data_IF_124168066296
#
_entry.id   IF_124168066296
#
_cell.length_a   1.000
_cell.length_b   1.000
_cell.length_c   1.000
_cell.angle_alpha   90.00
_cell.angle_beta   90.00
_cell.angle_gamma   90.00
#
_symmetry.space_group_name_H-M   'P 1'
#
loop_
_entity.id
_entity.type
_entity.pdbx_description
1 polymer ?
#
# COMPACT_ATOMS: atom_id res chain seq x y z
N UNK A 1 -4.58 13.73 -15.44
CA UNK A 1 -4.89 12.40 -16.31
C UNK A 1 -3.48 11.16 -15.89
N UNK A 2 -3.99 11.34 -14.16
CA UNK A 2 -3.42 10.26 -13.26
C UNK A 2 -2.59 9.04 -14.18
N UNK A 3 -1.50 9.29 -14.23
CA UNK A 3 -0.36 7.88 -15.08
C UNK A 3 0.06 7.43 -13.88
N UNK A 4 -0.40 7.37 -12.76
CA UNK A 4 0.45 6.46 -11.60
C UNK A 4 -0.47 4.58 -11.78
N UNK A 5 -1.34 4.75 -12.39
CA UNK A 5 -1.92 3.25 -13.00
C UNK A 5 -1.58 2.55 -13.62
N UNK A 6 -0.50 3.27 -15.23
CA UNK A 6 0.46 2.65 -15.82
C UNK A 6 1.38 2.18 -15.31
N UNK A 7 2.17 2.71 -14.75
CA UNK A 7 3.63 2.25 -13.74
C UNK A 7 2.91 0.90 -12.52
N UNK A 8 2.34 0.44 -12.52
CA UNK A 8 1.97 -0.60 -11.41
C UNK A 8 1.72 -2.24 -12.03
N UNK A 9 1.41 -1.47 -13.49
CA UNK A 9 0.39 -2.71 -14.27
C UNK A 9 -0.34 -3.61 -13.79
N UNK A 10 -1.18 -2.71 -12.81
CA UNK A 10 -2.76 -3.10 -12.57
C UNK A 10 -3.54 -2.37 -12.88
N UNK A 11 -4.92 -2.94 -13.71
CA UNK A 11 -5.72 -1.89 -14.09
C UNK A 11 -6.40 -0.39 -13.20
N UNK A 12 -6.56 0.21 -13.09
CA UNK A 12 -7.52 1.00 -12.37
C UNK A 12 -9.40 0.72 -11.73
N UNK A 13 -10.00 1.15 -11.50
CA UNK A 13 -11.38 0.24 -11.01
C UNK A 13 -12.31 0.56 -12.59
N UNK A 14 -11.98 1.91 -13.15
CA UNK A 14 -12.48 2.00 -14.50
C UNK A 14 -12.02 0.79 -15.26
N UNK A 15 -10.67 0.59 -15.52
CA UNK A 15 -10.88 -0.32 -16.50
C UNK A 15 -11.42 -1.77 -16.31
N UNK A 16 -11.12 -2.17 -14.80
CA UNK A 16 -11.80 -3.10 -14.36
C UNK A 16 -13.45 -2.99 -14.69
N UNK A 17 -13.98 -2.07 -14.76
CA UNK A 17 -15.50 -1.88 -14.94
C UNK A 17 -16.02 -2.32 -16.62
N UNK A 18 -14.56 -1.50 -17.35
CA UNK A 18 -14.84 -2.09 -18.60
C UNK A 18 -14.67 -2.88 -19.36
N UNK A 19 -13.12 -4.04 -18.41
CA UNK A 19 -12.82 -5.44 -19.04
C UNK A 19 -14.52 -6.25 -18.48
N UNK A 20 -14.78 -6.11 -17.06
CA UNK A 20 -16.26 -6.54 -16.87
C UNK A 20 -17.11 -6.61 -18.15
N UNK A 21 -17.70 -5.11 -18.27
CA UNK A 21 -18.82 -4.93 -19.48
C UNK A 21 -18.36 -5.64 -20.40
N UNK A 22 -17.21 -6.23 -21.02
CA UNK A 22 -16.96 -7.13 -22.28
C UNK A 22 -17.31 -8.78 -21.77
N UNK A 23 -17.54 -8.84 -20.63
CA UNK A 23 -17.50 -10.33 -20.12
C UNK A 23 -16.05 -11.10 -19.83
N UNK A 24 -14.94 -10.22 -19.68
CA UNK A 24 -13.60 -10.48 -19.63
C UNK A 24 -13.14 -10.67 -18.32
N UNK A 25 -11.93 -11.42 -17.67
CA UNK A 25 -11.55 -11.08 -16.24
C UNK A 25 -10.65 -10.10 -16.43
N UNK A 26 -10.39 -9.09 -15.02
CA UNK A 26 -9.40 -8.32 -14.91
C UNK A 26 -8.55 -8.74 -14.60
N UNK A 27 -7.85 -10.23 -14.34
CA UNK A 27 -6.73 -10.89 -13.41
C UNK A 27 -6.33 -11.19 -14.88
N UNK A 28 -6.78 -11.47 -16.25
CA UNK A 28 -6.14 -11.12 -17.29
C UNK A 28 -5.48 -10.18 -17.81
N UNK A 29 -5.34 -9.18 -17.40
CA UNK A 29 -4.99 -8.11 -17.35
C UNK A 29 -3.80 -7.65 -16.44
N UNK A 30 -3.47 -8.39 -15.61
CA UNK A 30 -2.73 -7.79 -14.55
C UNK A 30 -1.13 -8.59 -15.37
N UNK A 31 -0.15 -7.38 -15.18
CA UNK A 31 1.32 -7.99 -15.32
C UNK A 31 1.56 -9.27 -14.86
N UNK A 32 2.05 -10.31 -15.21
CA UNK A 32 2.61 -11.60 -14.56
C UNK A 32 3.12 -11.62 -13.37
N UNK A 33 3.89 -10.75 -13.25
CA UNK A 33 4.51 -10.60 -11.76
C UNK A 33 3.51 -10.77 -10.52
N UNK A 34 1.87 -9.86 -10.54
CA UNK A 34 0.83 -10.12 -9.56
C UNK A 34 0.23 -11.08 -9.77
N UNK A 35 0.38 -12.41 -10.70
CA UNK A 35 -0.69 -13.62 -10.39
C UNK A 35 -0.30 -14.23 -9.17
N UNK A 36 -1.25 -15.34 -8.94
CA UNK A 36 -1.02 -15.93 -7.42
C UNK A 36 -0.29 -17.32 -7.82
N UNK A 37 0.09 -17.61 -9.39
CA UNK A 37 1.26 -18.55 -9.54
C UNK A 37 2.21 -17.90 -9.15
N UNK A 38 2.78 -16.86 -9.58
CA UNK A 38 3.81 -16.35 -9.23
C UNK A 38 4.42 -15.47 -8.17
N UNK A 39 3.65 -15.22 -7.16
CA UNK A 39 3.20 -15.07 -6.15
C UNK A 39 3.56 -16.74 -5.15
N UNK A 40 3.21 -17.38 -5.27
CA UNK A 40 3.30 -18.82 -4.91
C UNK A 40 4.89 -19.38 -5.30
N UNK A 41 5.45 -18.67 -6.25
CA UNK A 41 6.88 -19.35 -6.52
C UNK A 41 7.44 -18.64 -6.03
N UNK A 42 7.40 -17.31 -6.01
CA UNK A 42 8.41 -16.11 -4.85
C UNK A 42 8.25 -17.03 -3.50
N UNK A 43 7.02 -17.36 -2.88
CA UNK A 43 7.13 -17.54 -1.52
C UNK A 43 6.94 -19.41 -1.44
N UNK A 44 6.89 -19.79 -2.49
CA UNK A 44 7.78 -21.31 -2.50
C UNK A 44 8.17 -21.85 -1.25
N UNK A 45 9.40 -21.19 -0.88
CA UNK A 45 10.48 -21.48 0.22
C UNK A 45 10.14 -20.28 1.16
N UNK A 46 10.09 -21.81 2.31
CA UNK A 46 10.37 -20.73 3.38
C UNK A 46 11.41 -19.62 3.63
N UNK A 47 11.20 -18.42 3.86
CA UNK A 47 12.18 -17.17 4.15
C UNK A 47 12.39 -17.50 5.75
N UNK A 48 14.06 -17.60 5.48
CA UNK A 48 14.79 -17.75 6.83
C UNK A 48 14.17 -16.84 7.60
N UNK A 49 13.85 -17.13 9.05
CA UNK A 49 13.91 -16.14 10.04
C UNK A 49 14.93 -15.27 10.04
N UNK A 50 14.59 -14.05 10.13
CA UNK A 50 15.87 -13.30 10.83
C UNK A 50 16.05 -13.48 12.00
N UNK A 51 16.98 -14.08 12.46
CA UNK A 51 17.21 -13.90 14.53
C UNK A 51 17.05 -13.03 14.78
N UNK A 52 16.40 -13.11 15.75
CA UNK A 52 15.91 -12.03 16.78
C UNK A 52 16.78 -10.94 17.39
N UNK A 53 16.58 -9.87 17.71
CA UNK A 53 17.31 -8.45 17.96
C UNK A 53 18.62 -8.85 18.55
N UNK A 54 18.58 -10.27 19.62
CA UNK A 54 18.89 -10.11 20.51
C UNK A 54 20.73 -11.04 19.95
N UNK A 55 20.54 -11.69 18.72
CA UNK A 55 21.67 -12.38 18.12
C UNK A 55 22.37 -11.38 17.14
N UNK A 56 21.79 -10.03 16.99
CA UNK A 56 22.60 -9.12 16.24
C UNK A 56 23.25 -8.56 16.08
N UNK A 57 24.99 -8.48 15.99
CA UNK A 57 25.73 -7.46 16.14
C UNK A 57 25.86 -6.18 16.48
N UNK A 58 26.20 -5.68 17.34
CA UNK A 58 25.38 -3.94 17.79
C UNK A 58 26.53 -3.35 16.79
N UNK A 59 25.64 -3.08 15.38
CA UNK A 59 26.20 -2.08 14.62
C UNK A 59 26.62 -0.96 15.56
N UNK A 60 28.66 -0.69 15.05
CA UNK A 60 29.47 0.72 15.61
C UNK A 60 28.62 2.03 15.20
N UNK A 61 27.49 1.99 14.54
CA UNK A 61 26.90 2.78 13.62
C UNK A 61 26.03 3.82 14.97
N UNK A 62 25.98 5.25 15.09
CA UNK A 62 25.57 6.08 16.03
C UNK A 62 23.62 5.75 15.87
N UNK A 63 22.70 5.48 16.66
CA UNK A 63 21.88 5.75 16.30
C UNK A 63 21.12 7.21 16.03
N UNK A 64 20.63 7.25 14.80
CA UNK A 64 19.84 7.95 14.10
C UNK A 64 19.11 8.46 15.60
N UNK A 65 19.40 10.27 15.32
CA UNK A 65 18.39 10.86 16.34
C UNK A 65 16.96 11.10 16.25
N UNK A 66 16.30 11.06 17.24
CA UNK A 66 14.80 10.97 16.62
C UNK A 66 14.63 12.22 15.75
N UNK A 67 13.47 12.46 14.87
CA UNK A 67 12.98 13.24 14.18
C UNK A 67 12.77 14.34 15.44
N UNK A 68 13.35 15.67 15.20
CA UNK A 68 12.63 16.88 15.76
C UNK A 68 11.12 17.12 16.02
N UNK A 69 11.11 16.95 17.08
CA UNK A 69 9.10 16.87 17.26
C UNK A 69 8.84 18.55 16.85
N UNK A 70 8.25 18.41 15.69
CA UNK A 70 7.93 19.54 15.50
C UNK A 70 6.48 19.74 15.75
N UNK A 71 6.39 21.03 16.36
CA UNK A 71 4.56 21.40 16.96
C UNK A 71 3.88 21.57 16.14
N UNK A 72 2.77 20.56 15.41
CA UNK A 72 1.97 20.91 14.10
C UNK A 72 1.17 21.93 14.51
N UNK A 73 1.42 22.56 13.57
CA UNK A 73 0.00 23.62 13.95
C UNK A 73 -1.52 23.57 13.83
N UNK A 74 -2.13 23.84 15.15
CA UNK A 74 -3.36 22.99 15.58
C UNK A 74 -3.85 23.30 14.28
N UNK A 75 -4.67 22.01 13.49
CA UNK A 75 -5.03 21.59 12.69
C UNK A 75 -6.64 22.40 12.61
N UNK A 76 -6.95 23.00 11.64
CA UNK A 76 -8.05 24.16 11.74
C UNK A 76 -8.98 23.38 12.14
N UNK A 77 -9.82 23.33 13.31
CA UNK A 77 -10.76 22.92 13.52
C UNK A 77 -12.45 22.12 12.57
N UNK A 78 -12.04 21.27 12.62
CA UNK A 78 -13.35 20.64 11.61
C UNK A 78 -14.77 21.13 12.22
N UNK A 79 -15.10 22.09 11.41
CA UNK A 79 -16.41 22.44 11.53
C UNK A 79 -17.44 21.30 11.44
N UNK A 80 -18.06 20.56 12.62
CA UNK A 80 -18.74 19.60 12.49
C UNK A 80 -20.29 20.34 11.77
N UNK A 81 -20.57 20.01 10.76
CA UNK A 81 -21.88 19.82 9.85
C UNK A 81 -22.94 19.82 11.58
N UNK A 82 -23.49 20.91 11.92
CA UNK A 82 -24.93 20.91 12.92
C UNK A 82 -25.84 19.94 12.00
N UNK A 83 -26.71 18.86 11.93
CA UNK A 83 -27.61 18.23 11.28
C UNK A 83 -28.49 19.23 11.98
N UNK A 84 -29.36 19.69 10.67
CA UNK A 84 -30.93 19.83 10.79
C UNK A 84 -31.75 18.93 11.33
N UNK A 85 -32.41 19.38 12.92
CA UNK A 85 -33.37 19.09 13.62
C UNK A 85 -34.27 19.27 12.73
N UNK A 86 -35.24 18.65 12.57
CA UNK A 86 -36.61 19.00 12.73
C UNK A 86 -37.53 17.81 12.01
N UNK A 87 -38.70 17.41 12.89
CA UNK A 87 -39.19 18.63 13.36
C UNK A 87 -39.89 18.79 15.01
#
# INVERSE_FOLDING_TARGET
MDKSWQLIGIPCPHACCAIYHVNEEPDDYLYTYYHKETYLKAYKYAMQTINGLHVWTKSGIQPVLPPIERNMPEGTKKNKRMAKDEP
#
